data_IF_216224672709
#
_entry.id   IF_216224672709
#
_cell.length_a   1.000
_cell.length_b   1.000
_cell.length_c   1.000
_cell.angle_alpha   90.00
_cell.angle_beta   90.00
_cell.angle_gamma   90.00
#
_symmetry.space_group_name_H-M   'P 1'
#
loop_
_entity.id
_entity.type
_entity.pdbx_description
1 polymer ?
#
# COMPACT_ATOMS: atom_id res chain seq x y z
N UNK A 1 -3.23 8.08 3.77
CA UNK A 1 -3.52 6.68 2.84
C UNK A 1 -4.46 6.71 3.67
N UNK A 2 -5.89 5.74 3.30
CA UNK A 2 -6.86 5.42 4.18
C UNK A 2 -6.20 4.28 5.03
N UNK A 3 -7.22 3.91 5.76
CA UNK A 3 -7.11 2.51 7.03
C UNK A 3 -8.30 1.97 6.85
N UNK A 4 -8.32 0.61 6.62
CA UNK A 4 -8.89 -0.25 6.72
C UNK A 4 -8.63 -1.21 8.08
N UNK A 5 -10.17 -2.15 8.30
CA UNK A 5 -10.28 -2.94 9.24
C UNK A 5 -11.83 -3.27 9.32
N UNK A 6 -11.18 -4.93 10.19
CA UNK A 6 -12.77 -5.46 10.35
C UNK A 6 -12.42 -6.95 10.89
N UNK A 7 -13.23 -7.33 11.12
CA UNK A 7 -13.80 -8.53 12.12
C UNK A 7 -14.48 -9.80 11.45
N UNK A 8 -13.99 -11.01 11.04
CA UNK A 8 -14.98 -12.25 10.63
C UNK A 8 -14.85 -13.01 10.85
N UNK A 9 -16.37 -13.90 11.39
CA UNK A 9 -16.64 -14.21 12.36
C UNK A 9 -17.03 -13.74 13.88
N UNK A 10 -17.85 -14.43 14.58
CA UNK A 10 -18.29 -13.51 15.75
C UNK A 10 -18.37 -12.30 15.46
N UNK A 11 -19.04 -11.11 14.55
CA UNK A 11 -18.66 -9.93 14.53
C UNK A 11 -18.98 -8.95 15.54
N UNK A 12 -17.97 -7.91 15.74
CA UNK A 12 -18.30 -6.85 16.86
C UNK A 12 -17.99 -5.83 16.42
N UNK A 13 -18.86 -4.92 16.01
CA UNK A 13 -19.14 -3.05 15.86
C UNK A 13 -18.44 -2.56 16.48
N UNK A 14 -18.06 -2.59 17.79
CA UNK A 14 -17.44 -2.23 18.62
C UNK A 14 -15.78 -2.12 18.36
N UNK A 15 -15.83 -3.53 18.53
CA UNK A 15 -14.23 -3.76 18.13
C UNK A 15 -14.18 -3.10 17.05
N UNK A 16 -14.53 -3.01 16.28
CA UNK A 16 -14.14 -2.42 14.73
C UNK A 16 -13.76 -0.93 14.60
N UNK A 17 -14.76 -0.10 15.58
CA UNK A 17 -14.76 0.95 16.03
C UNK A 17 -13.71 1.28 16.57
N UNK A 18 -13.04 0.76 17.99
CA UNK A 18 -11.73 0.81 18.63
C UNK A 18 -10.46 0.62 17.50
N UNK A 19 -10.74 -0.54 16.75
CA UNK A 19 -9.53 -0.43 15.52
C UNK A 19 -9.18 0.36 14.99
N UNK A 20 -10.58 0.62 14.07
CA UNK A 20 -10.36 2.82 13.06
C UNK A 20 -9.84 3.48 13.76
N UNK A 21 -10.45 3.80 14.80
CA UNK A 21 -9.75 4.83 15.88
C UNK A 21 -7.78 4.37 16.10
N UNK A 22 -7.84 3.32 15.91
CA UNK A 22 -6.07 3.26 16.42
C UNK A 22 -5.26 3.64 14.81
N UNK A 23 -6.20 3.97 14.11
CA UNK A 23 -5.67 3.84 12.84
C UNK A 23 -6.35 5.61 12.30
N UNK A 24 -6.61 5.97 12.65
CA UNK A 24 -7.31 7.50 12.75
C UNK A 24 -6.64 8.27 11.71
N UNK A 25 -5.23 8.26 11.93
CA UNK A 25 -4.00 8.78 10.96
C UNK A 25 -3.76 8.71 10.16
N UNK A 26 -4.43 7.87 9.17
CA UNK A 26 -4.25 7.25 8.41
C UNK A 26 -4.96 7.92 7.06
N UNK A 27 -6.42 7.88 7.74
CA UNK A 27 -7.67 8.71 7.38
C UNK A 27 -8.64 9.50 8.23
N UNK A 28 -7.93 11.04 7.87
CA UNK A 28 -8.53 11.92 9.50
C UNK A 28 -9.87 12.56 8.53
N UNK A 29 -9.86 12.10 7.23
CA UNK A 29 -11.32 12.71 6.59
C UNK A 29 -12.78 12.48 7.20
N UNK A 30 -13.26 11.10 7.38
CA UNK A 30 -14.29 10.25 7.88
C UNK A 30 -13.72 8.90 7.98
N UNK A 31 -14.64 8.15 9.05
CA UNK A 31 -14.55 7.34 9.78
C UNK A 31 -15.87 6.81 9.69
N UNK A 32 -16.10 5.47 8.60
CA UNK A 32 -17.55 4.64 8.03
C UNK A 32 -17.61 2.83 8.90
N UNK A 33 -18.43 2.42 8.82
CA UNK A 33 -18.36 1.33 9.47
C UNK A 33 -19.70 0.39 8.99
N UNK A 34 -19.39 -0.38 8.75
CA UNK A 34 -21.00 -1.36 8.22
C UNK A 34 -20.73 -2.80 8.97
N UNK A 35 -21.38 -3.31 9.26
CA UNK A 35 -21.66 -5.09 10.03
C UNK A 35 -23.16 -5.48 9.39
N UNK A 36 -22.81 -7.10 9.78
CA UNK A 36 -23.78 -8.06 9.11
C UNK A 36 -23.60 -9.17 10.62
N UNK A 37 -24.45 -10.31 10.41
CA UNK A 37 -24.35 -11.83 11.53
C UNK A 37 -22.69 -12.25 11.15
N UNK A 38 -22.58 -11.81 10.70
CA UNK A 38 -20.64 -12.56 9.73
C UNK A 38 -19.47 -11.58 9.56
N UNK A 39 -19.63 -10.23 9.45
CA UNK A 39 -18.48 -9.61 8.94
C UNK A 39 -18.81 -8.50 9.61
N UNK A 40 -17.90 -7.80 10.55
CA UNK A 40 -17.92 -6.15 10.74
C UNK A 40 -16.56 -5.41 10.07
N UNK A 41 -16.95 -4.33 9.27
CA UNK A 41 -15.96 -3.74 8.35
C UNK A 41 -15.97 -1.99 8.60
N UNK A 42 -14.19 -1.99 8.92
CA UNK A 42 -14.84 -0.36 9.21
C UNK A 42 -13.85 0.68 7.80
N UNK A 43 -13.57 1.50 7.68
CA UNK A 43 -13.01 2.34 7.14
C UNK A 43 -12.48 3.65 7.59
N UNK A 44 -11.26 4.10 7.61
CA UNK A 44 -10.83 5.52 8.18
C UNK A 44 -10.43 6.50 6.58
N UNK A 45 -10.94 7.45 6.26
CA UNK A 45 -10.69 7.67 4.77
C UNK A 45 -10.12 9.13 4.97
N UNK A 46 -8.74 9.15 3.85
CA UNK A 46 -7.80 10.27 2.89
C UNK A 46 -8.70 10.57 1.95
N UNK A 47 -9.36 11.24 1.39
CA UNK A 47 -9.65 12.13 0.19
C UNK A 47 -8.58 12.42 -0.71
N UNK A 48 -8.26 11.23 -1.71
CA UNK A 48 -7.63 11.74 -2.99
C UNK A 48 -8.34 12.10 -4.00
N UNK A 49 -9.08 11.07 -4.15
CA UNK A 49 -10.21 11.08 -5.53
C UNK A 49 -11.67 11.18 -5.48
N UNK A 50 -12.59 12.02 -6.06
CA UNK A 50 -13.72 11.94 -5.87
C UNK A 50 -13.95 13.03 -4.14
N UNK A 51 -13.46 13.75 -4.28
CA UNK A 51 -13.18 14.93 -2.74
C UNK A 51 -14.72 14.47 -1.58
N UNK A 52 -15.45 14.80 -2.25
CA UNK A 52 -17.56 14.80 -2.22
C UNK A 52 -17.97 13.58 -2.34
N UNK A 53 -17.30 12.37 -2.89
CA UNK A 53 -17.88 11.32 -2.97
C UNK A 53 -18.04 10.11 -2.17
N UNK A 54 -18.61 8.91 -2.84
CA UNK A 54 -18.77 7.66 -1.56
C UNK A 54 -17.72 7.63 -0.84
N UNK A 55 -18.55 7.05 -0.23
CA UNK A 55 -18.04 6.71 1.72
C UNK A 55 -17.62 4.84 1.38
N UNK A 56 -16.70 4.62 1.95
CA UNK A 56 -16.53 2.83 2.14
C UNK A 56 -16.83 2.80 3.46
N UNK A 57 -17.35 1.90 3.80
CA UNK A 57 -18.11 0.54 3.21
C UNK A 57 -18.42 0.74 2.14
N UNK A 58 -17.91 0.55 1.01
CA UNK A 58 -18.95 0.55 -0.29
C UNK A 58 -19.85 -0.65 -0.34
N UNK A 59 -21.04 -0.67 -0.81
CA UNK A 59 -22.23 -1.24 -1.27
C UNK A 59 -22.21 -1.57 -2.67
N UNK A 60 -21.81 -3.29 -3.05
CA UNK A 60 -21.97 -3.64 -4.82
C UNK A 60 -24.09 -3.58 -5.02
N UNK A 61 -24.23 -4.06 -6.08
CA UNK A 61 -25.70 -3.84 -6.28
C UNK A 61 -25.74 -5.35 -5.72
N UNK A 62 -25.38 -6.46 -5.99
CA UNK A 62 -25.23 -7.66 -6.05
C UNK A 62 -25.29 -8.37 -4.28
N UNK A 63 -24.60 -6.97 -3.21
CA UNK A 63 -25.06 -7.69 -1.74
C UNK A 63 -23.32 -7.71 -1.57
N UNK A 64 -22.27 -7.28 -2.46
CA UNK A 64 -20.93 -6.71 -2.24
C UNK A 64 -20.56 -5.86 -0.96
N UNK A 65 -19.57 -6.06 0.00
CA UNK A 65 -19.53 -5.29 0.90
C UNK A 65 -17.72 -4.99 0.37
N UNK A 66 -17.27 -3.78 0.20
CA UNK A 66 -15.73 -3.75 0.31
C UNK A 66 -14.90 -2.11 0.99
N UNK A 67 -14.17 -2.64 1.66
CA UNK A 67 -13.45 -1.99 2.59
C UNK A 67 -11.83 -1.73 1.74
N UNK A 68 -11.03 -0.51 1.26
CA UNK A 68 -9.78 -0.75 0.53
C UNK A 68 -9.19 0.13 0.98
N UNK A 69 -8.16 0.33 0.98
CA UNK A 69 -6.66 1.38 0.96
C UNK A 69 -5.90 1.33 -0.32
N UNK A 70 -6.34 2.10 -1.40
CA UNK A 70 -4.89 1.95 -2.26
C UNK A 70 -6.17 3.10 -3.24
N UNK A 71 -5.33 3.13 -4.80
CA UNK A 71 -5.57 3.58 -5.90
C UNK A 71 -5.62 2.73 -6.92
N UNK A 72 -6.68 2.88 -7.96
CA UNK A 72 -6.93 1.79 -8.97
C UNK A 72 -6.80 3.09 -10.31
N UNK A 73 -5.47 2.79 -10.91
CA UNK A 73 -5.44 4.05 -11.66
C UNK A 73 -5.75 3.59 -13.04
N UNK A 74 -6.27 2.26 -13.60
CA UNK A 74 -6.74 1.91 -14.85
C UNK A 74 -8.55 2.19 -14.51
N UNK A 75 -8.72 2.83 -13.35
CA UNK A 75 -10.73 2.56 -12.94
C UNK A 75 -11.20 3.59 -14.35
N UNK A 76 -10.34 4.26 -14.80
CA UNK A 76 -11.69 4.65 -16.28
C UNK A 76 -11.46 3.79 -17.11
N UNK A 77 -10.64 3.45 -17.32
CA UNK A 77 -10.65 2.37 -18.36
C UNK A 77 -11.26 0.91 -18.43
N UNK A 78 -11.68 0.11 -17.03
CA UNK A 78 -12.31 -0.64 -16.83
C UNK A 78 -13.74 -0.22 -16.74
N UNK A 79 -13.91 1.16 -16.64
CA UNK A 79 -15.35 1.77 -16.43
C UNK A 79 -16.11 1.79 -18.03
N UNK A 80 -15.12 2.01 -18.96
CA UNK A 80 -15.59 2.44 -19.88
C UNK A 80 -15.85 1.08 -20.97
N UNK A 81 -15.13 -0.07 -20.08
CA UNK A 81 -15.34 -1.39 -20.80
C UNK A 81 -16.31 -2.03 -20.06
N UNK A 82 -16.98 -2.10 -18.81
CA UNK A 82 -17.79 -2.80 -18.14
C UNK A 82 -19.13 -2.63 -18.60
N UNK A 83 -20.00 -3.24 -18.12
CA UNK A 83 -21.26 -3.41 -18.24
C UNK A 83 -21.93 -3.25 -16.77
N UNK A 84 -20.78 -2.94 -15.95
CA UNK A 84 -21.35 -2.98 -14.28
C UNK A 84 -22.40 -1.66 -13.90
N UNK A 85 -23.44 -1.13 -13.20
CA UNK A 85 -24.18 -0.07 -13.01
C UNK A 85 -23.45 0.84 -11.95
N UNK A 86 -22.70 1.73 -12.57
CA UNK A 86 -21.35 2.45 -11.69
C UNK A 86 -22.65 2.93 -10.80
N UNK A 87 -22.39 3.61 -9.52
CA UNK A 87 -22.83 4.12 -8.22
C UNK A 87 -21.77 5.23 -7.98
N UNK A 88 -20.93 5.13 -7.78
CA UNK A 88 -19.97 6.79 -7.52
C UNK A 88 -18.66 6.63 -8.62
N UNK A 89 -18.01 7.99 -8.79
CA UNK A 89 -17.11 8.43 -9.35
C UNK A 89 -15.52 7.58 -9.19
N UNK A 90 -15.61 7.06 -7.53
CA UNK A 90 -14.53 6.53 -6.54
C UNK A 90 -13.91 5.49 -7.76
N UNK A 91 -12.59 5.39 -7.56
CA UNK A 91 -11.75 4.24 -8.17
C UNK A 91 -12.16 3.05 -7.86
N UNK A 92 -11.93 2.75 -6.61
CA UNK A 92 -12.06 1.67 -5.72
C UNK A 92 -13.31 1.08 -5.74
N UNK A 93 -14.23 1.52 -6.55
CA UNK A 93 -15.73 0.80 -7.25
C UNK A 93 -15.23 -0.34 -8.49
N UNK A 94 -14.09 -0.02 -9.04
CA UNK A 94 -13.75 -0.66 -10.39
C UNK A 94 -13.46 -2.04 -9.39
N UNK A 95 -12.97 -2.14 -8.10
CA UNK A 95 -12.66 -3.79 -7.64
C UNK A 95 -14.01 -4.33 -7.17
N UNK A 96 -15.15 -3.75 -6.95
CA UNK A 96 -16.54 -4.51 -7.01
C UNK A 96 -17.54 -4.90 -8.81
N UNK A 97 -17.11 -3.53 -9.31
CA UNK A 97 -17.27 -3.75 -10.44
C UNK A 97 -16.82 -5.33 -11.72
N UNK A 98 -15.53 -5.45 -11.09
CA UNK A 98 -14.59 -6.53 -11.86
C UNK A 98 -15.16 -7.78 -11.36
N UNK A 99 -15.16 -8.31 -9.86
CA UNK A 99 -16.06 -8.79 -9.58
C UNK A 99 -17.28 -9.22 -9.77
N UNK A 100 -17.84 -8.31 -9.60
CA UNK A 100 -19.41 -8.63 -10.24
C UNK A 100 -19.57 -9.10 -11.44
N UNK A 101 -18.91 -8.59 -12.40
CA UNK A 101 -18.76 -9.09 -14.01
C UNK A 101 -18.57 -10.44 -14.19
N UNK A 102 -17.06 -10.64 -13.33
CA UNK A 102 -16.25 -11.97 -13.85
C UNK A 102 -16.64 -13.36 -12.91
N UNK A 103 -17.10 -12.55 -11.61
CA UNK A 103 -18.12 -14.18 -11.19
C UNK A 103 -18.75 -14.59 -11.41
N UNK A 104 -19.35 -15.88 -12.04
CA UNK A 104 -20.94 -16.55 -11.95
C UNK A 104 -21.40 -15.99 -11.39
N UNK A 105 -22.54 -15.99 -11.71
CA UNK A 105 -23.71 -15.49 -11.31
C UNK A 105 -24.60 -16.52 -10.42
N UNK A 106 -24.34 -17.95 -10.86
CA UNK A 106 -24.16 -19.16 -10.23
C UNK A 106 -23.60 -18.73 -8.45
N UNK A 107 -24.63 -19.41 -7.48
CA UNK A 107 -24.37 -18.83 -6.15
C UNK A 107 -23.18 -20.43 -5.98
N UNK A 108 -22.40 -20.59 -6.58
CA UNK A 108 -21.26 -21.51 -6.11
C UNK A 108 -19.95 -21.05 -4.92
N UNK A 109 -19.57 -21.50 -4.19
CA UNK A 109 -18.42 -20.85 -3.59
C UNK A 109 -17.23 -20.91 -4.53
N UNK A 110 -16.81 -20.03 -4.30
CA UNK A 110 -15.30 -19.86 -4.77
C UNK A 110 -14.09 -20.20 -4.19
N UNK A 111 -13.21 -19.96 -5.48
CA UNK A 111 -12.09 -20.47 -4.33
C UNK A 111 -10.90 -19.31 -4.81
N UNK A 112 -10.18 -19.05 -4.06
CA UNK A 112 -8.86 -17.97 -4.63
C UNK A 112 -8.43 -17.69 -5.91
N UNK A 113 -8.20 -19.07 -6.45
CA UNK A 113 -7.99 -18.81 -7.92
C UNK A 113 -8.94 -18.40 -9.06
N UNK A 114 -10.23 -18.16 -8.22
CA UNK A 114 -11.25 -17.84 -9.32
C UNK A 114 -11.05 -16.70 -9.37
N UNK A 115 -10.68 -15.82 -8.44
CA UNK A 115 -10.17 -14.30 -8.29
C UNK A 115 -8.97 -13.39 -9.41
N UNK A 116 -8.27 -14.37 -9.69
CA UNK A 116 -6.93 -14.26 -9.98
C UNK A 116 -7.06 -13.42 -11.27
N UNK A 117 -7.99 -13.96 -12.09
CA UNK A 117 -8.21 -13.15 -13.65
C UNK A 117 -8.65 -11.52 -13.26
N UNK A 118 -9.78 -11.88 -12.70
CA UNK A 118 -10.33 -10.14 -12.22
C UNK A 118 -9.52 -9.56 -11.69
N UNK A 119 -8.28 -9.69 -10.64
CA UNK A 119 -7.97 -8.46 -9.76
C UNK A 119 -6.44 -8.48 -10.66
N UNK A 120 -6.09 -9.01 -11.59
CA UNK A 120 -5.01 -9.32 -11.88
C UNK A 120 -5.15 -7.86 -13.78
N UNK A 121 -6.60 -7.95 -13.39
CA UNK A 121 -7.09 -6.61 -14.59
C UNK A 121 -6.53 -5.31 -13.34
N UNK A 122 -6.66 -5.01 -12.36
CA UNK A 122 -6.27 -4.03 -11.64
C UNK A 122 -5.04 -3.49 -11.87
N UNK A 123 -4.68 -2.11 -12.43
CA UNK A 123 -3.85 -1.83 -12.06
C UNK A 123 -3.54 -0.72 -11.34
N UNK A 124 -2.95 -1.05 -10.10
CA UNK A 124 -3.18 0.26 -9.09
C UNK A 124 -2.15 -0.65 -7.69
N UNK A 125 -2.17 0.63 -6.41
CA UNK A 125 -1.83 -0.49 -5.45
C UNK A 125 -2.59 -0.23 -4.22
N UNK A 126 -3.00 -1.36 -3.72
CA UNK A 126 -3.95 -1.61 -2.81
C UNK A 126 -4.22 -2.97 -1.95
N UNK A 127 -5.13 -2.60 -1.04
CA UNK A 127 -5.58 -3.39 0.04
C UNK A 127 -6.97 -3.74 -0.29
N UNK A 128 -7.45 -4.72 -0.17
CA UNK A 128 -8.73 -4.70 0.48
C UNK A 128 -9.57 -5.99 0.91
N UNK A 129 -10.84 -6.00 1.58
CA UNK A 129 -11.39 -6.52 1.97
C UNK A 129 -12.80 -6.55 0.94
N UNK A 130 -13.23 -7.81 0.48
CA UNK A 130 -14.35 -7.72 -0.30
C UNK A 130 -15.38 -8.83 0.75
N UNK A 131 -16.54 -8.68 0.91
CA UNK A 131 -17.26 -9.12 1.77
C UNK A 131 -18.45 -9.69 0.51
N UNK A 132 -18.69 -11.09 0.14
CA UNK A 132 -19.60 -11.75 -0.46
C UNK A 132 -20.75 -12.03 0.16
N UNK A 133 -21.78 -11.42 0.10
CA UNK A 133 -22.86 -11.64 0.78
C UNK A 133 -23.59 -13.15 0.49
N UNK A 134 -23.88 -13.22 -0.90
CA UNK A 134 -24.70 -14.22 -1.79
C UNK A 134 -23.48 -15.65 -1.36
N UNK A 135 -22.01 -15.69 -1.08
CA UNK A 135 -21.60 -16.68 -1.12
C UNK A 135 -21.11 -16.93 0.12
N UNK A 136 -21.23 -15.92 0.96
CA UNK A 136 -20.44 -16.24 2.39
C UNK A 136 -19.21 -16.18 2.54
N UNK A 137 -18.57 -15.39 1.50
CA UNK A 137 -17.49 -15.63 1.67
C UNK A 137 -16.55 -14.26 1.80
N UNK A 138 -14.96 -13.88 2.93
CA UNK A 138 -14.69 -12.74 2.62
C UNK A 138 -13.17 -13.13 1.92
N UNK A 139 -12.84 -11.98 0.83
CA UNK A 139 -11.83 -12.14 0.02
C UNK A 139 -10.85 -11.22 0.56
N UNK A 140 -9.45 -11.01 1.18
CA UNK A 140 -8.62 -10.52 1.64
C UNK A 140 -7.61 -10.57 -0.37
N UNK A 141 -7.35 -9.41 -0.42
CA UNK A 141 -6.47 -9.07 -1.21
C UNK A 141 -5.12 -8.32 -1.28
N UNK A 142 -4.26 -7.96 -1.74
CA UNK A 142 -2.87 -7.45 -1.69
C UNK A 142 -2.07 -7.34 -3.02
N UNK A 143 -1.58 -5.84 -3.25
CA UNK A 143 -1.17 -5.56 -4.60
C UNK A 143 -0.24 -6.58 -4.42
N UNK A 144 0.42 -6.74 -6.55
CA UNK A 144 1.35 -7.26 -6.35
C UNK A 144 2.86 -7.00 -6.02
N UNK A 145 3.38 -5.86 -5.79
CA UNK A 145 4.38 -5.22 -4.55
C UNK A 145 4.08 -5.31 -3.71
N UNK A 146 3.13 -5.40 -3.08
CA UNK A 146 2.50 -5.23 -1.55
C UNK A 146 2.47 -3.54 -0.80
N UNK A 147 2.70 -2.93 -1.51
CA UNK A 147 2.80 -1.42 -1.65
C UNK A 147 1.74 -0.81 -0.56
N UNK A 148 0.89 -1.52 -0.40
CA UNK A 148 -0.22 -1.23 0.86
C UNK A 148 -0.31 -2.53 1.77
N UNK A 149 -0.44 -1.71 2.76
CA UNK A 149 0.17 -2.65 3.80
C UNK A 149 -1.30 -3.59 4.46
N UNK A 150 -1.49 -4.79 4.40
CA UNK A 150 -2.78 -5.39 5.14
C UNK A 150 -2.02 -6.68 6.12
N UNK A 151 -2.51 -6.42 7.70
CA UNK A 151 -1.90 -7.47 8.31
C UNK A 151 -3.39 -8.52 8.90
N UNK A 152 -3.08 -9.39 9.66
CA UNK A 152 -4.04 -10.32 10.48
C UNK A 152 -3.55 -11.21 11.27
N UNK A 153 -4.62 -12.03 12.13
CA UNK A 153 -4.43 -12.74 13.30
C UNK A 153 -5.66 -13.61 13.71
N UNK A 154 -5.52 -14.44 14.36
CA UNK A 154 -6.83 -15.09 14.58
C UNK A 154 -6.86 -14.77 16.09
N UNK A 155 -8.40 -14.57 16.40
CA UNK A 155 -8.36 -14.50 17.76
C UNK A 155 -10.23 -15.13 17.70
N UNK A 156 -10.13 -15.98 19.49
CA UNK A 156 -11.25 -16.69 19.50
C UNK A 156 -12.24 -16.94 18.14
N UNK A 157 -11.74 -17.66 17.48
CA UNK A 157 -12.50 -18.41 16.11
C UNK A 157 -12.68 -17.00 14.93
N UNK A 158 -12.46 -15.78 15.47
CA UNK A 158 -12.68 -14.54 14.63
C UNK A 158 -11.43 -14.49 13.90
N UNK A 159 -11.28 -13.82 12.35
CA UNK A 159 -10.01 -13.22 11.84
C UNK A 159 -10.11 -11.94 12.00
N UNK A 160 -9.14 -11.01 12.66
CA UNK A 160 -9.17 -9.94 12.79
C UNK A 160 -7.98 -9.40 11.49
N UNK A 161 -8.53 -8.09 10.78
CA UNK A 161 -7.51 -7.55 9.74
C UNK A 161 -7.29 -6.67 10.08
N UNK A 162 -6.54 -5.62 9.43
CA UNK A 162 -6.21 -4.16 9.49
C UNK A 162 -4.76 -3.59 8.54
N UNK A 163 -4.91 -2.47 8.08
CA UNK A 163 -3.97 -1.72 7.67
C UNK A 163 -2.24 -1.91 8.60
N UNK A 164 -3.04 -1.70 10.20
CA UNK A 164 -1.45 -1.53 10.71
C UNK A 164 -1.81 -2.45 11.41
N UNK A 165 -0.65 -2.99 12.19
CA UNK A 165 -0.49 -4.06 13.29
C UNK A 165 -1.36 -3.82 14.55
N UNK A 166 -1.03 -2.50 15.07
CA UNK A 166 -1.80 -1.68 16.12
C UNK A 166 -3.60 -1.78 15.71
N UNK A 167 -3.66 -1.95 14.28
CA UNK A 167 -5.02 -1.85 14.62
C UNK A 167 -5.74 -3.36 15.39
N UNK A 168 -5.09 -4.33 15.29
CA UNK A 168 -5.53 -5.58 16.17
C UNK A 168 -5.12 -5.31 17.67
N UNK A 169 -4.80 -4.10 17.89
CA UNK A 169 -5.26 -4.13 19.53
C UNK A 169 -6.62 -4.06 19.73
N UNK A 170 -7.25 -3.20 18.98
CA UNK A 170 -9.00 -2.81 19.29
C UNK A 170 -9.89 -4.01 19.72
N UNK A 171 -9.40 -5.50 19.35
CA UNK A 171 -9.71 -6.81 20.26
C UNK A 171 -8.93 -6.63 21.66
N UNK A 172 -9.93 -7.07 22.40
CA UNK A 172 -9.39 -7.17 23.91
C UNK A 172 -8.11 -8.55 24.10
N UNK A 173 -9.00 -9.65 23.57
CA UNK A 173 -8.29 -11.25 23.63
C UNK A 173 -6.87 -11.33 22.76
N UNK A 174 -6.78 -9.95 21.61
CA UNK A 174 -5.62 -10.28 21.48
C UNK A 174 -4.06 -9.38 22.14
N UNK A 175 -3.48 -10.15 22.72
CA UNK A 175 -2.38 -9.65 23.85
C UNK A 175 -1.17 -10.19 22.72
N UNK A 176 -0.57 -8.71 22.64
CA UNK A 176 0.48 -8.68 22.05
C UNK A 176 1.99 -9.11 22.42
N UNK A 177 2.56 -10.51 22.00
CA UNK A 177 3.71 -10.85 22.03
C UNK A 177 4.31 -10.77 21.44
N UNK A 178 5.89 -10.82 21.58
CA UNK A 178 6.86 -10.60 20.63
C UNK A 178 7.36 -12.11 20.24
N UNK A 179 7.34 -12.18 19.25
CA UNK A 179 8.13 -12.98 18.11
C UNK A 179 9.58 -13.10 17.96
N UNK A 180 10.32 -13.65 19.10
CA UNK A 180 11.74 -13.87 19.43
C UNK A 180 12.70 -14.08 18.17
N UNK A 181 12.10 -14.95 17.41
CA UNK A 181 12.95 -15.51 16.00
C UNK A 181 12.25 -14.48 14.66
N UNK A 182 11.18 -14.21 14.73
CA UNK A 182 10.85 -12.93 13.96
C UNK A 182 11.64 -11.59 14.07
N UNK A 183 12.29 -11.27 15.06
CA UNK A 183 13.15 -10.14 16.13
C UNK A 183 14.45 -10.66 15.55
N UNK A 184 15.11 -11.56 15.64
CA UNK A 184 15.96 -12.38 15.58
C UNK A 184 16.44 -11.86 13.82
N UNK A 185 15.77 -12.57 13.10
CA UNK A 185 15.55 -12.34 11.73
C UNK A 185 16.07 -10.60 11.18
N UNK A 186 14.57 -9.97 11.76
CA UNK A 186 15.08 -8.76 11.41
C UNK A 186 15.90 -7.86 12.31
N UNK A 187 16.70 -8.54 13.21
CA UNK A 187 18.00 -7.45 13.88
C UNK A 187 19.02 -8.17 12.60
N UNK A 188 19.12 -9.69 12.19
CA UNK A 188 20.42 -9.66 11.08
C UNK A 188 19.92 -9.81 10.06
N UNK A 189 18.88 -9.22 9.50
CA UNK A 189 18.57 -9.09 7.94
C UNK A 189 17.96 -7.63 7.18
N UNK A 190 17.67 -6.83 8.45
CA UNK A 190 16.90 -5.70 8.45
C UNK A 190 15.58 -5.22 7.61
N UNK A 191 14.56 -6.64 7.42
CA UNK A 191 13.86 -6.99 6.59
C UNK A 191 13.04 -8.30 7.46
N UNK A 192 11.50 -7.85 7.66
CA UNK A 192 10.68 -9.11 7.90
C UNK A 192 10.73 -10.57 7.01
N UNK A 193 10.84 -11.36 7.16
CA UNK A 193 10.69 -12.37 6.12
C UNK A 193 9.26 -13.12 5.86
N UNK A 194 9.22 -13.49 5.05
CA UNK A 194 7.46 -14.42 4.62
C UNK A 194 6.89 -13.81 5.28
N UNK A 195 6.49 -12.66 5.77
CA UNK A 195 5.10 -11.88 5.96
C UNK A 195 5.00 -11.95 7.30
N UNK A 196 6.36 -12.38 8.14
CA UNK A 196 5.73 -12.60 9.40
C UNK A 196 6.22 -10.80 9.67
N UNK A 197 5.65 -10.82 11.24
CA UNK A 197 5.75 -9.52 11.88
C UNK A 197 6.29 -9.40 13.27
N UNK A 198 6.51 -8.26 14.30
CA UNK A 198 7.35 -8.76 15.14
C UNK A 198 6.75 -8.93 16.27
N UNK A 199 5.09 -9.39 15.73
CA UNK A 199 4.25 -10.09 16.98
C UNK A 199 4.10 -11.51 16.53
N UNK A 200 4.04 -12.74 17.52
CA UNK A 200 3.82 -13.34 17.53
C UNK A 200 2.05 -14.10 16.96
N UNK A 201 1.67 -14.60 16.00
CA UNK A 201 0.74 -15.27 15.23
C UNK A 201 -0.41 -14.31 14.83
N UNK A 202 0.55 -12.63 13.94
CA UNK A 202 0.08 -11.78 13.59
C UNK A 202 1.44 -11.88 12.36
N UNK A 203 0.19 -11.71 11.08
CA UNK A 203 0.99 -12.26 9.45
C UNK A 203 0.42 -11.08 8.60
N UNK A 204 1.44 -10.94 7.84
CA UNK A 204 1.16 -9.86 6.45
C UNK A 204 0.09 -10.56 5.75
N UNK A 205 -0.56 -10.64 5.00
CA UNK A 205 -1.16 -10.77 3.75
C UNK A 205 0.07 -10.56 2.80
N UNK A 206 0.18 -11.91 2.16
CA UNK A 206 1.68 -11.78 1.27
C UNK A 206 1.28 -10.51 -0.22
N UNK A 207 2.31 -9.90 -0.45
CA UNK A 207 2.43 -9.39 -1.90
C UNK A 207 1.88 -10.37 -2.75
N UNK A 208 1.12 -9.56 -3.43
CA UNK A 208 0.27 -10.31 -5.12
C UNK A 208 -0.35 -11.51 -4.43
N UNK A 209 -0.91 -11.47 -3.01
CA UNK A 209 -1.75 -12.61 -2.66
C UNK A 209 -3.28 -12.15 -2.63
N UNK A 210 -4.12 -13.31 -2.92
CA UNK A 210 -5.42 -13.87 -2.79
C UNK A 210 -5.67 -14.81 -1.35
N UNK A 211 -6.84 -14.22 -0.50
CA UNK A 211 -6.95 -15.39 0.29
C UNK A 211 -8.45 -15.18 0.36
N UNK A 212 -9.25 -16.41 0.56
CA UNK A 212 -10.95 -16.32 0.29
C UNK A 212 -10.83 -17.21 2.08
N UNK A 213 -11.89 -16.68 2.68
CA UNK A 213 -11.81 -17.06 3.81
C UNK A 213 -13.82 -17.52 4.27
N UNK A 214 -14.29 -18.16 4.92
CA UNK A 214 -15.21 -18.63 5.31
C UNK A 214 -15.22 -18.80 6.76
N UNK A 215 -16.85 -19.48 7.08
CA UNK A 215 -17.23 -19.61 7.93
C UNK A 215 -17.30 -21.32 8.71
N UNK A 216 -16.87 -21.60 9.47
CA UNK A 216 -17.47 -23.15 10.00
C UNK A 216 -18.99 -23.24 10.48
N UNK A 217 -19.02 -24.30 10.48
CA UNK A 217 -20.71 -25.00 11.14
C UNK A 217 -20.80 -24.05 12.32
N UNK A 218 -19.50 -23.79 13.23
CA UNK A 218 -19.79 -23.32 14.65
C UNK A 218 -19.58 -21.41 14.61
N UNK A 219 -19.63 -20.95 13.08
CA UNK A 219 -19.22 -19.57 13.02
C UNK A 219 -18.34 -18.96 13.10
N UNK A 220 -16.71 -20.03 12.91
CA UNK A 220 -15.10 -19.34 13.38
C UNK A 220 -15.35 -19.23 11.79
N UNK A 221 -14.45 -18.67 11.74
CA UNK A 221 -13.56 -18.30 10.51
C UNK A 221 -11.99 -19.12 10.02
N UNK A 222 -12.20 -19.45 8.83
CA UNK A 222 -10.84 -20.40 8.66
C UNK A 222 -10.77 -19.66 7.11
N UNK A 223 -9.13 -19.96 7.07
CA UNK A 223 -8.72 -19.88 5.28
C UNK A 223 -9.33 -20.65 4.50
N UNK A 224 -10.02 -20.81 3.47
CA UNK A 224 -10.64 -21.26 2.75
C UNK A 224 -9.54 -21.94 1.95
N UNK A 225 -8.99 -21.24 0.99
CA UNK A 225 -8.32 -21.28 -0.01
C UNK A 225 -7.06 -19.94 -0.08
N UNK A 226 -6.20 -20.00 -1.07
CA UNK A 226 -5.03 -18.83 -1.01
C UNK A 226 -4.41 -18.78 -2.52
N UNK A 227 -4.05 -17.78 -3.50
CA UNK A 227 -3.85 -17.82 -4.62
C UNK A 227 -2.53 -16.34 -4.80
N UNK A 228 -1.69 -16.80 -5.53
CA UNK A 228 -1.02 -15.67 -5.87
C UNK A 228 -1.46 -15.01 -7.17
N UNK A 229 -1.44 -13.75 -7.49
CA UNK A 229 -1.77 -13.63 -8.61
C UNK A 229 -0.10 -13.72 -9.78
N UNK A 230 0.34 -14.29 -10.43
CA UNK A 230 1.57 -14.95 -11.09
C UNK A 230 2.24 -13.45 -11.61
N UNK A 231 3.66 -12.88 -10.77
CA UNK A 231 4.20 -11.60 -11.18
C UNK A 231 4.42 -12.22 -12.82
N UNK A 232 4.56 -11.72 -13.66
CA UNK A 232 5.34 -11.75 -15.24
C UNK A 232 6.94 -12.23 -14.61
N UNK A 233 7.36 -13.64 -14.77
CA UNK A 233 8.58 -13.64 -14.71
C UNK A 233 9.78 -13.09 -15.98
N UNK A 234 9.90 -11.36 -15.78
CA UNK A 234 10.87 -11.09 -16.32
C UNK A 234 11.92 -11.95 -17.25
N UNK A 235 11.92 -12.65 -18.14
CA UNK A 235 13.09 -12.84 -18.61
C UNK A 235 14.01 -11.65 -19.22
N UNK A 236 15.31 -12.26 -18.80
CA UNK A 236 16.10 -11.07 -19.12
C UNK A 236 16.50 -11.06 -20.28
N UNK A 237 16.51 -9.96 -20.77
CA UNK A 237 16.80 -9.42 -22.29
C UNK A 237 18.21 -9.88 -22.57
N UNK A 238 18.61 -10.62 -23.00
CA UNK A 238 20.22 -10.92 -24.06
C UNK A 238 20.58 -9.48 -24.77
N UNK A 239 19.74 -9.09 -25.25
CA UNK A 239 20.06 -7.99 -26.49
C UNK A 239 19.20 -6.25 -25.78
N UNK A 240 19.39 -6.50 -24.45
CA UNK A 240 19.27 -4.86 -23.87
C UNK A 240 20.68 -3.64 -24.42
N UNK A 241 20.10 -3.31 -25.39
CA UNK A 241 20.96 -1.77 -26.23
C UNK A 241 20.26 -0.08 -25.42
N UNK A 242 21.45 0.22 -24.54
CA UNK A 242 20.39 1.73 -23.50
C UNK A 242 19.87 2.59 -25.31
N UNK A 243 20.78 2.98 -26.20
CA UNK A 243 20.89 3.63 -27.28
C UNK A 243 19.85 3.06 -28.03
N UNK A 244 18.64 2.24 -27.85
CA UNK A 244 17.60 1.81 -28.52
C UNK A 244 16.50 1.84 -27.33
N UNK A 245 16.79 1.26 -26.36
CA UNK A 245 15.85 0.58 -25.15
C UNK A 245 15.46 1.51 -24.41
N UNK A 246 16.32 2.37 -23.99
CA UNK A 246 16.30 3.64 -23.07
C UNK A 246 15.29 4.55 -23.10
N UNK A 247 14.43 5.07 -24.78
CA UNK A 247 13.69 5.74 -24.92
C UNK A 247 11.99 4.99 -24.12
N UNK A 248 12.29 3.86 -24.72
CA UNK A 248 11.08 2.86 -24.51
C UNK A 248 11.00 2.87 -23.12
N UNK A 249 12.13 2.76 -22.20
CA UNK A 249 11.82 2.55 -20.68
C UNK A 249 11.09 3.75 -19.93
N UNK A 250 11.98 4.64 -20.77
CA UNK A 250 12.05 6.29 -20.30
C UNK A 250 10.45 6.81 -20.52
N UNK A 251 9.44 6.15 -21.46
CA UNK A 251 8.24 6.70 -21.74
C UNK A 251 7.55 5.55 -20.72
N UNK A 252 7.97 4.79 -20.77
CA UNK A 252 7.06 3.68 -19.69
C UNK A 252 7.16 4.46 -18.44
N UNK A 253 8.38 4.66 -17.66
CA UNK A 253 7.90 5.69 -16.69
C UNK A 253 7.36 6.55 -16.60
N UNK A 254 7.68 7.36 -17.50
CA UNK A 254 6.72 8.90 -17.74
C UNK A 254 5.04 7.96 -17.38
N UNK A 255 4.40 7.23 -18.66
CA UNK A 255 3.08 7.05 -18.49
C UNK A 255 2.76 6.58 -16.74
N UNK A 256 3.78 5.66 -16.35
CA UNK A 256 3.42 5.31 -15.10
C UNK A 256 3.51 6.78 -14.00
N UNK A 257 4.35 7.58 -13.69
CA UNK A 257 4.75 8.37 -13.08
C UNK A 257 3.10 9.44 -13.67
N UNK A 258 2.77 9.09 -14.46
CA UNK A 258 1.50 9.90 -14.83
C UNK A 258 0.26 9.58 -14.42
N UNK A 259 0.18 8.06 -14.78
CA UNK A 259 -1.12 7.87 -13.70
C UNK A 259 -1.08 7.99 -12.42
N UNK A 260 0.13 8.05 -11.38
CA UNK A 260 0.14 7.96 -10.04
C UNK A 260 -0.03 9.91 -10.32
N UNK A 261 0.10 10.81 -10.88
CA UNK A 261 -0.68 12.52 -10.99
C UNK A 261 -2.15 12.09 -10.71
N UNK A 262 -2.76 11.24 -11.08
CA UNK A 262 -4.23 10.85 -10.95
C UNK A 262 -4.55 11.24 -9.29
N UNK A 263 -5.06 12.79 -9.57
CA UNK A 263 -5.52 13.26 -7.89
C UNK A 263 -5.90 14.38 -7.97
N UNK A 264 -7.27 14.58 -6.99
CA UNK A 264 -7.89 15.93 -6.53
C UNK A 264 -7.14 16.62 -6.08
N UNK A 265 -6.27 16.26 -5.35
CA UNK A 265 -5.54 17.29 -4.20
C UNK A 265 -3.88 17.16 -4.38
N UNK A 266 -3.09 18.44 -4.16
CA UNK A 266 -2.13 18.71 -4.60
C UNK A 266 -1.24 17.56 -4.06
N UNK A 267 -0.27 17.14 -4.89
CA UNK A 267 0.52 16.37 -5.24
C UNK A 267 1.66 16.83 -4.87
N UNK A 268 3.30 16.30 -4.30
CA UNK A 268 4.67 16.78 -3.91
C UNK A 268 5.29 15.32 -4.54
N UNK A 269 6.90 16.28 -4.62
CA UNK A 269 7.93 15.10 -4.79
C UNK A 269 8.84 15.25 -3.79
N UNK A 270 9.52 14.10 -2.97
CA UNK A 270 10.66 14.18 -1.99
C UNK A 270 12.04 13.62 -2.81
N UNK A 271 12.57 15.18 -2.58
CA UNK A 271 14.04 15.15 -3.58
C UNK A 271 14.97 14.78 -2.55
N UNK A 272 15.83 14.61 -2.44
CA UNK A 272 17.04 13.98 -1.72
C UNK A 272 18.13 14.22 -2.82
N UNK A 273 18.37 14.26 -3.78
CA UNK A 273 19.23 14.98 -5.05
C UNK A 273 20.02 13.81 -5.24
N UNK A 274 19.88 12.31 -4.70
CA UNK A 274 19.82 10.67 -5.23
C UNK A 274 19.63 10.32 -6.58
N UNK A 275 19.91 9.63 -7.34
CA UNK A 275 19.85 9.30 -8.44
C UNK A 275 18.17 9.02 -8.62
N UNK A 276 17.68 8.21 -7.90
CA UNK A 276 16.41 7.98 -8.16
C UNK A 276 14.92 8.88 -7.91
N UNK A 277 15.69 9.54 -6.61
CA UNK A 277 14.76 11.09 -6.64
C UNK A 277 14.64 11.86 -7.55
N UNK A 278 15.95 12.15 -8.04
CA UNK A 278 15.55 13.09 -9.57
C UNK A 278 15.69 12.56 -10.32
N UNK A 279 15.45 11.48 -10.91
CA UNK A 279 15.21 10.83 -12.00
C UNK A 279 13.34 10.90 -11.92
N UNK A 280 12.77 10.79 -10.53
CA UNK A 280 11.23 10.48 -10.39
C UNK A 280 10.76 12.36 -10.23
N UNK A 281 11.54 13.33 -9.85
CA UNK A 281 11.60 14.54 -10.22
C UNK A 281 11.08 14.74 -11.81
N UNK A 282 12.21 14.66 -12.50
CA UNK A 282 12.32 14.57 -13.94
C UNK A 282 11.39 14.44 -14.21
N UNK A 283 11.22 13.07 -14.14
CA UNK A 283 9.77 12.57 -14.70
C UNK A 283 8.00 13.15 -14.77
N UNK A 284 8.39 13.32 -13.40
CA UNK A 284 7.19 14.17 -12.99
C UNK A 284 6.81 15.58 -13.31
N UNK A 285 7.79 15.90 -13.64
CA UNK A 285 8.07 17.47 -14.44
C UNK A 285 7.66 17.07 -16.09
N UNK A 286 7.88 16.16 -16.34
CA UNK A 286 7.25 15.89 -17.56
C UNK A 286 6.05 15.35 -18.20
N UNK A 287 5.28 14.35 -17.33
CA UNK A 287 4.47 13.86 -16.80
C UNK A 287 3.49 14.95 -16.56
N UNK A 288 3.37 15.82 -15.82
CA UNK A 288 2.58 16.85 -15.35
C UNK A 288 2.41 17.99 -17.01
N UNK A 289 3.31 17.84 -17.55
CA UNK A 289 3.54 18.98 -18.62
C UNK A 289 2.28 17.84 -19.80
N UNK A 290 2.85 16.75 -20.31
CA UNK A 290 2.17 16.45 -21.23
C UNK A 290 0.75 15.56 -20.62
N UNK A 291 0.25 15.88 -19.46
CA UNK A 291 -0.90 15.92 -19.21
C UNK A 291 -1.91 17.12 -18.95
N UNK A 292 -1.32 18.38 -19.28
CA UNK A 292 -1.31 19.81 -18.67
C UNK A 292 -1.81 20.02 -17.53
N UNK A 293 -1.06 19.41 -16.33
CA UNK A 293 -1.37 19.57 -15.25
C UNK A 293 -0.67 20.59 -14.61
N UNK A 294 -0.54 21.01 -13.17
CA UNK A 294 0.71 22.17 -12.17
C UNK A 294 1.76 21.09 -12.33
N UNK A 295 3.15 21.16 -12.41
CA UNK A 295 3.93 20.80 -12.09
C UNK A 295 4.20 20.46 -10.68
N UNK A 296 4.65 19.31 -9.88
CA UNK A 296 4.28 18.92 -8.52
C UNK A 296 5.95 19.75 -7.56
N UNK A 297 5.81 20.51 -6.55
CA UNK A 297 6.55 20.77 -5.72
C UNK A 297 7.36 20.07 -5.36
N UNK A 298 8.78 20.39 -5.17
CA UNK A 298 9.84 19.18 -4.37
C UNK A 298 10.11 19.58 -2.81
N UNK A 299 10.32 18.45 -1.91
CA UNK A 299 10.79 18.52 -0.43
C UNK A 299 11.76 18.33 -0.39
N UNK A 300 12.90 18.90 0.90
CA UNK A 300 13.89 18.05 1.02
C UNK A 300 13.96 18.30 2.97
N UNK A 301 14.65 17.36 3.20
CA UNK A 301 15.14 17.77 5.00
C UNK A 301 16.14 17.14 5.04
N UNK A 302 17.26 17.72 5.93
CA UNK A 302 18.35 17.21 6.12
C UNK A 302 18.97 17.98 7.40
N UNK A 303 19.72 17.50 8.36
CA UNK A 303 20.15 17.64 9.75
C UNK A 303 20.91 19.39 9.58
N UNK A 304 21.49 19.70 8.06
CA UNK A 304 21.86 20.98 8.10
C UNK A 304 21.96 21.37 6.59
N UNK A 305 22.32 22.14 6.14
CA UNK A 305 22.25 23.21 4.43
C UNK A 305 23.57 22.27 4.37
N UNK A 306 24.56 22.23 4.52
CA UNK A 306 25.76 21.36 4.80
C UNK A 306 25.77 20.54 3.95
N UNK A 307 24.91 19.68 4.28
CA UNK A 307 24.52 18.04 3.82
C UNK A 307 24.11 18.18 2.66
N UNK A 308 25.49 16.83 1.52
CA UNK A 308 25.30 16.81 0.09
C UNK A 308 24.27 16.28 -0.37
N UNK A 309 23.34 15.69 0.36
CA UNK A 309 22.13 15.45 -0.37
C UNK A 309 21.07 16.82 -0.56
N UNK A 310 20.65 17.69 0.37
CA UNK A 310 20.72 18.86 0.40
C UNK A 310 20.87 19.76 -0.92
N UNK A 311 22.34 20.18 -1.05
CA UNK A 311 23.41 20.61 -2.28
C UNK A 311 22.72 20.01 -3.57
N UNK A 312 22.86 18.97 -3.41
CA UNK A 312 22.09 18.10 -4.54
C UNK A 312 21.28 18.02 -5.22
N UNK A 313 19.85 18.26 -4.19
CA UNK A 313 18.69 18.39 -4.20
C UNK A 313 18.66 20.31 -4.85
N UNK A 314 19.22 20.99 -4.35
CA UNK A 314 19.21 22.44 -5.00
C UNK A 314 19.23 22.37 -6.44
N UNK A 315 20.48 21.37 -6.81
CA UNK A 315 20.83 21.62 -8.12
C UNK A 315 19.93 20.80 -8.95
N UNK A 316 19.16 20.46 -8.73
CA UNK A 316 17.85 19.21 -9.42
C UNK A 316 16.84 19.74 -9.36
N UNK A 317 16.29 20.51 -8.82
CA UNK A 317 15.20 21.58 -8.07
C UNK A 317 15.66 22.56 -9.32
N UNK A 318 16.37 23.81 -9.20
CA UNK A 318 16.72 25.08 -10.05
C UNK A 318 17.15 24.39 -11.21
N UNK A 319 17.92 23.55 -11.78
CA UNK A 319 17.62 22.76 -13.47
C UNK A 319 16.76 22.68 -13.66
N UNK A 320 15.46 21.81 -13.07
CA UNK A 320 14.21 21.56 -13.59
C UNK A 320 13.29 22.74 -13.21
N UNK A 321 13.69 23.76 -12.94
CA UNK A 321 12.73 25.11 -12.73
C UNK A 321 11.25 24.58 -11.32
N UNK A 322 11.53 23.56 -10.54
CA UNK A 322 10.65 23.12 -9.17
C UNK A 322 10.73 24.04 -8.48
N UNK A 323 9.54 24.65 -7.85
CA UNK A 323 9.43 24.69 -6.84
C UNK A 323 10.06 23.85 -5.64
N UNK A 324 11.17 24.50 -4.56
CA UNK A 324 11.37 23.95 -3.78
C UNK A 324 11.22 24.03 -2.16
N UNK A 325 11.15 23.46 -1.06
CA UNK A 325 10.86 23.23 0.06
C UNK A 325 12.07 23.00 1.07
N UNK A 326 12.48 23.55 1.68
CA UNK A 326 13.35 23.01 2.37
C UNK A 326 13.69 23.15 4.30
N UNK A 327 13.87 22.00 4.64
CA UNK A 327 13.52 22.67 6.31
C UNK A 327 14.98 21.51 6.81
N UNK A 328 15.69 22.75 7.15
CA UNK A 328 16.94 21.69 8.65
C UNK A 328 16.34 21.28 9.92
N UNK A 329 16.26 19.98 9.90
CA UNK A 329 16.20 19.30 11.44
C UNK A 329 16.59 19.62 12.69
N UNK A 330 15.79 20.18 13.25
CA UNK A 330 16.33 20.23 14.84
C UNK A 330 17.01 19.06 15.29
N UNK A 331 18.65 19.16 16.36
CA UNK A 331 19.32 18.53 16.60
C UNK A 331 18.95 17.23 17.50
N UNK A 332 17.81 17.71 18.18
CA UNK A 332 17.20 16.81 19.91
C UNK A 332 15.84 16.06 18.81
N UNK A 333 15.09 16.36 17.39
CA UNK A 333 14.42 15.51 17.00
C UNK A 333 14.17 14.24 16.99
N UNK A 334 14.99 13.51 16.99
CA UNK A 334 15.04 12.20 16.91
C UNK A 334 14.99 11.62 18.39
N UNK A 335 15.54 12.05 19.66
CA UNK A 335 15.23 11.74 20.73
C UNK A 335 13.85 11.65 21.50
N UNK A 336 13.16 12.48 21.00
CA UNK A 336 11.97 13.17 21.87
C UNK A 336 11.08 13.19 20.43
N UNK A 337 11.10 12.51 19.29
CA UNK A 337 9.83 11.42 18.45
C UNK A 337 9.78 10.16 18.89
N UNK A 338 11.03 9.47 18.61
CA UNK A 338 10.87 7.90 19.20
C UNK A 338 9.64 7.24 19.08
N UNK A 339 8.76 7.74 20.50
CA UNK A 339 7.87 6.97 20.53
C UNK A 339 6.85 7.05 19.83
N UNK A 340 6.86 8.47 18.88
CA UNK A 340 5.67 8.26 17.76
C UNK A 340 6.48 7.60 16.63
N UNK A 341 7.37 7.66 16.36
CA UNK A 341 7.82 7.12 15.07
C UNK A 341 8.08 5.46 15.51
N UNK A 342 7.88 4.95 16.61
CA UNK A 342 7.57 3.38 16.96
C UNK A 342 6.09 3.17 16.50
N UNK A 343 5.29 4.11 17.52
CA UNK A 343 4.23 3.98 17.04
C UNK A 343 3.32 4.31 15.91
N UNK A 344 4.29 4.36 14.95
CA UNK A 344 3.78 4.46 13.09
C UNK A 344 4.32 3.63 12.28
N UNK A 345 5.77 3.42 12.85
CA UNK A 345 6.62 2.26 11.81
C UNK A 345 6.45 1.21 12.11
N UNK A 346 5.97 0.54 13.21
CA UNK A 346 5.25 -0.60 14.24
C UNK A 346 6.86 -1.60 13.76
N UNK A 347 7.85 -1.09 13.15
CA UNK A 347 8.80 -1.70 12.90
C UNK A 347 10.72 -1.09 13.27
N UNK A 348 11.47 -1.99 13.30
CA UNK A 348 12.78 -1.41 13.26
C UNK A 348 13.37 -0.62 12.07
N UNK A 349 12.83 -0.03 11.52
CA UNK A 349 12.89 0.56 10.46
C UNK A 349 13.73 1.92 10.34
N UNK A 350 15.21 2.26 10.29
CA UNK A 350 15.50 3.66 11.03
C UNK A 350 15.70 4.79 10.01
N UNK A 351 15.13 4.26 8.63
CA UNK A 351 14.77 5.62 7.42
C UNK A 351 13.26 6.15 7.66
N UNK A 352 12.51 5.75 8.35
CA UNK A 352 11.34 6.21 9.35
C UNK A 352 11.44 7.72 9.71
N UNK A 353 12.74 7.18 10.61
CA UNK A 353 13.32 8.71 11.13
C UNK A 353 13.54 10.33 10.48
N UNK A 354 13.87 9.56 9.12
CA UNK A 354 14.29 10.54 8.43
C UNK A 354 12.16 11.09 7.39
N UNK A 355 12.32 10.06 7.22
CA UNK A 355 10.64 10.30 6.25
C UNK A 355 9.27 10.67 7.37
N UNK A 356 9.01 10.83 8.30
CA UNK A 356 7.98 11.16 9.30
C UNK A 356 8.35 12.62 9.33
N UNK A 357 9.46 13.21 9.64
CA UNK A 357 9.36 14.63 9.83
C UNK A 357 8.98 15.74 8.05
N UNK A 358 9.65 15.12 7.26
CA UNK A 358 9.64 14.99 5.55
C UNK A 358 8.20 15.36 5.68
N UNK A 359 7.65 14.18 5.85
CA UNK A 359 6.20 14.27 5.46
C UNK A 359 5.14 14.92 6.41
N UNK A 360 5.54 14.96 7.63
CA UNK A 360 4.43 16.59 8.28
C UNK A 360 4.92 17.79 7.45
N UNK A 361 6.33 18.07 7.00
CA UNK A 361 5.86 19.22 6.45
C UNK A 361 5.99 18.98 4.95
N UNK A 362 5.42 18.06 4.53
CA UNK A 362 4.81 18.08 3.58
C UNK A 362 3.23 18.15 3.63
N UNK A 363 2.97 17.88 4.44
CA UNK A 363 1.22 17.51 4.40
C UNK A 363 0.57 18.76 4.80
N UNK A 364 1.49 19.99 5.29
CA UNK A 364 1.11 21.16 5.27
C UNK A 364 0.44 21.57 3.98
N UNK A 365 0.59 21.35 3.36
CA UNK A 365 0.37 22.38 1.70
C UNK A 365 0.17 20.34 0.64
N UNK A 366 0.49 19.61 0.46
CA UNK A 366 0.22 18.64 -0.06
C UNK A 366 -0.55 17.11 0.44
N UNK A 367 -1.07 16.42 -0.01
CA UNK A 367 -1.73 15.61 0.27
C UNK A 367 -1.08 14.11 -0.11
N UNK A 368 -0.49 14.29 -1.36
CA UNK A 368 0.18 12.57 -2.21
C UNK A 368 1.76 13.83 -2.31
N UNK A 369 2.42 12.07 -1.71
CA UNK A 369 3.79 12.59 -2.15
C UNK A 369 4.54 11.03 -2.93
N UNK A 370 5.13 12.06 -4.07
CA UNK A 370 6.19 10.92 -4.87
C UNK A 370 7.39 10.64 -4.34
N UNK A 371 7.66 9.34 -4.65
CA UNK A 371 9.03 9.19 -3.94
C UNK A 371 9.82 8.16 -5.10
N UNK A 372 11.42 8.35 -4.37
CA UNK A 372 12.15 7.30 -5.72
C UNK A 372 12.19 5.49 -4.76
N UNK A 373 11.21 5.60 -4.12
CA UNK A 373 11.95 4.51 -2.89
C UNK A 373 11.16 2.90 -3.86
N UNK A 374 11.79 1.93 -3.44
CA UNK A 374 12.04 1.05 -4.05
C UNK A 374 12.91 0.42 -5.53
N UNK A 375 13.15 1.69 -6.05
CA UNK A 375 14.32 1.70 -7.10
C UNK A 375 15.53 0.73 -6.86
N UNK A 376 15.97 0.71 -5.90
CA UNK A 376 17.03 0.31 -5.59
C UNK A 376 16.74 -1.40 -5.31
N UNK A 377 15.67 -1.51 -4.70
CA UNK A 377 15.27 -2.85 -4.98
C UNK A 377 14.73 -3.83 -6.39
N UNK A 378 14.25 -2.83 -6.88
CA UNK A 378 13.81 -3.04 -8.05
C UNK A 378 15.36 -3.46 -9.06
N UNK A 379 16.33 -2.71 -8.96
CA UNK A 379 17.11 -2.18 -10.16
C UNK A 379 18.76 -2.43 -9.76
N UNK A 380 18.85 -3.54 -8.24
CA UNK A 380 19.66 -3.65 -7.75
C UNK A 380 21.35 -2.67 -7.69
N UNK A 381 20.26 -1.78 -7.01
CA UNK A 381 21.32 -0.06 -7.04
C UNK A 381 21.72 -0.36 -5.58
N UNK A 382 21.36 -1.45 -4.65
CA UNK A 382 22.77 -1.30 -3.33
C UNK A 382 23.46 -2.28 -3.59
N UNK A 383 24.95 -1.60 -2.65
CA UNK A 383 26.00 -1.92 -3.22
C UNK A 383 26.31 -3.64 -2.95
N UNK A 384 25.29 -4.61 -1.91
CA UNK A 384 24.87 -5.60 -1.63
C UNK A 384 24.72 -6.60 -2.68
N UNK A 385 23.94 -5.85 -3.66
CA UNK A 385 23.39 -6.69 -4.88
C UNK A 385 24.69 -7.22 -5.68
N UNK A 386 25.92 -6.43 -5.89
CA UNK A 386 27.20 -6.04 -6.89
C UNK A 386 27.61 -7.70 -6.36
N UNK A 387 27.56 -8.29 -5.25
CA UNK A 387 28.43 -9.53 -5.33
C UNK A 387 27.68 -10.92 -4.95
N UNK A 388 26.67 -10.96 -5.78
CA UNK A 388 25.84 -12.33 -5.62
C UNK A 388 26.33 -13.53 -5.91
N UNK A 389 27.74 -13.58 -6.25
CA UNK A 389 28.46 -15.05 -6.00
C UNK A 389 29.01 -15.40 -4.76
N UNK A 390 29.53 -14.27 -3.99
CA UNK A 390 29.81 -14.18 -2.78
C UNK A 390 28.86 -14.68 -1.83
N UNK A 391 27.84 -14.28 -1.74
CA UNK A 391 26.29 -14.98 -1.51
C UNK A 391 25.75 -15.94 -1.67
N UNK A 392 25.91 -16.32 -2.78
CA UNK A 392 25.66 -17.60 -3.28
C UNK A 392 26.75 -18.75 -2.71
N UNK A 393 27.72 -18.55 -2.34
CA UNK A 393 29.00 -19.46 -1.97
C UNK A 393 28.44 -19.12 -0.57
N UNK A 394 28.18 -18.09 0.62
CA UNK A 394 28.23 -18.29 1.84
C UNK A 394 27.06 -19.00 1.85
N UNK A 395 25.50 -19.27 1.12
CA UNK A 395 24.58 -20.02 1.57
C UNK A 395 24.70 -21.51 1.25
N UNK A 396 25.73 -21.91 0.19
CA UNK A 396 26.27 -23.08 -0.16
C UNK A 396 26.95 -23.51 1.30
N UNK A 397 27.56 -23.06 1.91
CA UNK A 397 28.30 -23.13 2.68
C UNK A 397 27.61 -23.70 4.27
N UNK A 398 26.29 -23.31 4.46
CA UNK A 398 25.57 -23.96 5.73
C UNK A 398 24.44 -24.82 4.96
#
# INVERSE_FOLDING_TARGET
>A
MCGIAGMFGHPDAVIVHRMIKLIQHRGPDSQNFWSDDSVSLGHSRLAIVDLNGSQQPMRGINGQVLVANGEIYNHKEIRNKSKYSWQTNVDSESIIALHDTSISKAIVSTSASDHIDWISNLNGMYAFALWDLQRQELILARDPMGIKPLVRTMVDGSLLFGSEVKTLRGHEGHIPQIDETALAVRLAWEYPLDGTTLLKGVTQVRPGTVEVWKLNNFGNAFLHSIANVERQTVTPSESWNPDIDAEYLLDTFVEGVQERLMSDVPVGIVLSGGLDSSLVAAVAHEAAKRANQPVPACWTVAESEDNPDWKAAEVVASTLDLEHHQYVLPEDSFESTLPELAWHGEDLDVSVLFFQPLFQKMREKVTVGLCGQGADELHAGYPRYRDLESHAKLIRIR
#
